data_IF_035425917701
#
_entry.id   IF_035425917701
#
_cell.length_a   1.000
_cell.length_b   1.000
_cell.length_c   1.000
_cell.angle_alpha   90.00
_cell.angle_beta   90.00
_cell.angle_gamma   90.00
#
_symmetry.space_group_name_H-M   'P 1'
#
loop_
_entity.id
_entity.type
_entity.pdbx_description
1 polymer ?
#
# COMPACT_ATOMS: atom_id res chain seq x y z
N UNK A 1 -13.56 -12.00 -4.07
CA UNK A 1 -14.05 -11.04 -2.88
C UNK A 1 -12.87 -10.92 -2.15
N UNK A 2 -12.38 -9.71 -1.80
CA UNK A 2 -11.24 -9.93 -1.01
C UNK A 2 -11.85 -9.44 0.80
N UNK A 3 -11.65 -10.33 1.78
CA UNK A 3 -12.30 -10.21 2.77
C UNK A 3 -12.14 -9.09 3.73
N UNK A 4 -11.98 -8.18 3.23
CA UNK A 4 -12.11 -6.37 3.42
C UNK A 4 -12.96 -5.76 3.08
N UNK A 5 -13.43 -4.68 3.77
CA UNK A 5 -14.89 -3.59 3.45
C UNK A 5 -13.92 -2.90 2.63
N UNK A 6 -13.81 -3.04 1.27
CA UNK A 6 -13.77 -1.93 0.25
C UNK A 6 -14.64 -2.16 -0.65
N UNK A 7 -14.92 -1.08 -1.26
CA UNK A 7 -15.26 -1.14 -2.58
C UNK A 7 -15.13 -1.34 -3.63
N UNK A 8 -15.78 -2.75 -4.33
CA UNK A 8 -14.98 -2.82 -5.53
C UNK A 8 -15.35 -2.17 -6.73
N UNK A 9 -14.27 -1.97 -7.33
CA UNK A 9 -13.80 -0.91 -8.84
C UNK A 9 -14.96 -1.29 -9.70
N UNK A 10 -15.27 -0.20 -10.47
CA UNK A 10 -16.30 -0.08 -11.20
C UNK A 10 -16.01 -0.85 -12.58
N UNK A 11 -14.23 -0.68 -12.77
CA UNK A 11 -13.86 -1.08 -13.86
C UNK A 11 -13.44 -2.46 -13.86
N UNK A 12 -13.19 -3.28 -15.10
CA UNK A 12 -12.64 -4.73 -15.17
C UNK A 12 -11.12 -4.62 -15.59
N UNK A 13 -10.40 -5.31 -14.87
CA UNK A 13 -8.92 -5.51 -14.56
C UNK A 13 -8.14 -6.48 -15.55
N UNK A 14 -7.54 -6.47 -16.41
CA UNK A 14 -7.11 -8.24 -16.77
C UNK A 14 -6.12 -8.39 -16.25
N UNK A 15 -5.26 -7.53 -15.48
CA UNK A 15 -4.20 -8.18 -14.59
C UNK A 15 -4.14 -9.14 -14.00
N UNK A 16 -3.41 -10.51 -14.01
CA UNK A 16 -3.45 -11.56 -13.18
C UNK A 16 -3.20 -11.46 -11.39
N UNK A 17 -2.24 -10.16 -11.55
CA UNK A 17 -2.29 -9.58 -10.06
C UNK A 17 -3.10 -9.45 -9.33
N UNK A 18 -4.39 -8.70 -10.26
CA UNK A 18 -5.44 -7.91 -9.13
C UNK A 18 -5.95 -8.84 -8.07
N UNK A 19 -5.96 -7.91 -7.09
CA UNK A 19 -6.92 -8.35 -5.98
C UNK A 19 -8.47 -8.96 -6.21
N UNK A 20 -8.88 -8.19 -6.88
CA UNK A 20 -10.42 -8.57 -6.97
C UNK A 20 -10.90 -9.78 -8.30
N UNK A 21 -9.89 -9.27 -9.66
CA UNK A 21 -9.99 -9.69 -10.95
C UNK A 21 -9.42 -10.53 -11.15
N UNK A 22 -8.10 -11.17 -10.15
CA UNK A 22 -6.57 -12.23 -10.63
C UNK A 22 -6.96 -13.13 -9.48
N UNK A 23 -6.09 -13.65 -9.28
CA UNK A 23 -5.56 -14.75 -8.78
C UNK A 23 -5.06 -14.24 -7.21
N UNK A 24 -5.08 -13.43 -7.02
CA UNK A 24 -3.75 -12.81 -5.92
C UNK A 24 -4.60 -12.97 -4.81
N UNK A 25 -4.42 -13.69 -3.82
CA UNK A 25 -4.85 -13.69 -2.22
C UNK A 25 -4.66 -12.80 -1.95
N UNK A 26 -5.28 -11.60 -1.21
CA UNK A 26 -4.65 -10.37 -0.04
C UNK A 26 -4.86 -11.39 1.41
N UNK A 27 -3.87 -11.52 1.91
CA UNK A 27 -4.15 -11.69 3.49
C UNK A 27 -2.85 -10.94 4.16
N UNK A 28 -3.06 -10.61 5.55
CA UNK A 28 -2.00 -9.89 6.52
C UNK A 28 -2.13 -8.53 7.06
N UNK A 29 -1.37 -7.95 7.42
CA UNK A 29 -1.59 -6.24 7.07
C UNK A 29 -2.34 -5.79 6.07
N UNK A 30 -3.02 -4.42 6.67
CA UNK A 30 -3.38 -3.66 5.65
C UNK A 30 -2.72 -1.92 6.21
N UNK A 31 -2.10 -1.29 5.56
CA UNK A 31 -1.24 -0.42 5.59
C UNK A 31 -1.77 0.81 5.08
N UNK A 32 -2.27 2.14 5.25
CA UNK A 32 -2.50 3.36 4.62
C UNK A 32 -1.20 4.18 4.60
N UNK A 33 -0.98 4.98 3.46
CA UNK A 33 -0.12 5.51 3.16
C UNK A 33 -0.21 6.64 2.30
N UNK A 34 0.77 7.93 1.35
CA UNK A 34 0.35 8.34 0.63
C UNK A 34 1.14 8.32 -0.55
N UNK A 35 0.56 8.26 -2.28
CA UNK A 35 1.52 7.60 -2.73
C UNK A 35 2.32 8.97 -3.18
N UNK A 36 3.98 8.96 -3.18
CA UNK A 36 4.76 10.15 -3.73
C UNK A 36 5.30 9.86 -5.26
N UNK A 37 5.28 8.29 -5.89
CA UNK A 37 5.47 8.47 -7.19
C UNK A 37 4.31 7.40 -7.65
N UNK A 38 4.24 7.98 -9.23
CA UNK A 38 3.13 6.87 -9.92
C UNK A 38 4.04 6.76 -11.25
N UNK A 39 5.10 6.67 -11.31
CA UNK A 39 6.18 6.66 -12.40
C UNK A 39 6.15 5.21 -13.53
N UNK A 40 6.01 4.09 -12.71
CA UNK A 40 6.42 2.86 -13.35
C UNK A 40 5.14 1.90 -13.49
N UNK A 41 5.43 1.43 -14.49
CA UNK A 41 4.00 0.68 -15.00
C UNK A 41 3.81 -0.40 -14.25
N UNK A 42 2.42 -0.40 -13.53
CA UNK A 42 1.94 -1.04 -12.60
C UNK A 42 2.79 -1.60 -11.38
N UNK A 43 3.56 -0.41 -10.85
CA UNK A 43 4.23 -0.31 -9.29
C UNK A 43 4.04 0.86 -8.91
N UNK A 44 3.54 1.60 -7.64
CA UNK A 44 3.55 2.85 -7.36
C UNK A 44 4.19 2.59 -5.99
N UNK A 45 5.15 4.37 -5.62
CA UNK A 45 5.53 4.24 -4.18
C UNK A 45 4.89 4.53 -3.39
N UNK A 46 4.03 4.17 -2.13
CA UNK A 46 3.82 4.52 -1.40
C UNK A 46 4.94 4.90 0.02
N UNK A 47 4.85 6.54 0.77
CA UNK A 47 5.30 6.34 1.34
C UNK A 47 4.54 6.02 2.66
N UNK A 48 5.26 6.07 4.05
CA UNK A 48 4.52 5.97 5.55
C UNK A 48 5.24 6.72 6.03
N UNK A 49 4.65 7.97 7.01
CA UNK A 49 5.41 8.47 8.16
C UNK A 49 4.65 8.09 9.56
N UNK A 50 5.84 7.87 10.36
CA UNK A 50 5.59 7.37 11.71
C UNK A 50 6.38 7.77 12.80
N UNK A 51 5.95 8.09 14.08
CA UNK A 51 7.07 8.97 14.63
C UNK A 51 7.45 7.54 15.76
N UNK A 52 8.86 7.51 15.48
CA UNK A 52 9.83 6.44 16.27
C UNK A 52 10.38 7.42 17.92
N UNK A 53 9.87 6.28 18.93
CA UNK A 53 10.13 7.16 20.17
C UNK A 53 11.94 6.71 20.49
N UNK A 54 12.75 7.72 20.77
CA UNK A 54 14.28 7.39 21.58
C UNK A 54 14.04 7.28 22.83
N UNK A 55 13.85 6.13 23.42
CA UNK A 55 14.55 6.42 25.36
C UNK A 55 15.53 6.71 25.64
N UNK A 56 16.53 7.73 25.12
CA UNK A 56 17.77 8.14 25.36
C UNK A 56 17.42 9.38 25.79
N UNK A 57 16.54 10.39 24.58
CA UNK A 57 16.45 11.66 24.99
C UNK A 57 15.06 11.68 24.73
N UNK A 58 13.83 10.86 25.50
CA UNK A 58 12.55 11.46 25.83
C UNK A 58 11.78 11.66 24.58
N UNK A 59 12.01 11.43 23.27
CA UNK A 59 11.87 12.65 21.88
C UNK A 59 11.26 11.64 21.10
N UNK A 60 10.38 12.23 20.50
CA UNK A 60 9.87 11.52 19.01
C UNK A 60 10.29 11.84 17.74
N UNK A 61 11.53 11.10 17.10
CA UNK A 61 11.96 11.32 15.86
C UNK A 61 11.01 10.93 14.78
N UNK A 62 10.29 11.61 13.69
CA UNK A 62 9.85 11.54 12.61
C UNK A 62 10.53 10.81 11.21
N UNK A 63 10.15 9.25 10.84
CA UNK A 63 10.83 8.51 9.78
C UNK A 63 9.69 8.29 8.68
N UNK A 64 10.30 8.36 8.18
CA UNK A 64 9.60 7.84 6.58
C UNK A 64 9.99 6.64 6.04
N UNK A 65 8.83 5.89 5.38
CA UNK A 65 9.18 4.91 4.91
C UNK A 65 9.02 4.51 3.88
N UNK A 66 9.20 3.90 2.65
CA UNK A 66 8.85 3.90 1.57
C UNK A 66 8.48 2.20 1.01
N UNK A 67 7.36 2.02 0.61
CA UNK A 67 6.88 0.67 0.08
C UNK A 67 6.66 0.48 -1.54
N UNK A 68 6.98 -0.31 -2.34
CA UNK A 68 6.67 -0.36 -3.10
C UNK A 68 5.32 -1.15 -3.47
N UNK A 69 4.25 -1.26 -3.93
CA UNK A 69 2.88 -1.05 -4.12
C UNK A 69 2.65 -1.86 -5.81
N UNK A 70 2.05 -2.47 -5.90
CA UNK A 70 1.61 -3.13 -7.12
C UNK A 70 0.55 -2.64 -6.92
N UNK A 71 0.40 -1.61 -8.87
CA UNK A 71 -1.11 -1.05 -9.14
C UNK A 71 -2.13 -1.89 -10.06
N UNK A 72 -2.88 -2.47 -10.07
CA UNK A 72 -3.44 -3.24 -11.33
C UNK A 72 -4.02 -2.28 -12.57
N UNK A 73 -3.75 -2.55 -13.37
CA UNK A 73 -4.51 -1.40 -14.84
C UNK A 73 -5.86 -0.94 -14.18
#
# INVERSE_FOLDING_TARGET
>A
MVGLNVQEPETTCDDPNCPFHGTLPVRGQVLEGVVVSNKAERTITVERSYYKFIKKYERYEKRKSKINVHKPD
#
